data_IF_092567883318
#
_entry.id   IF_092567883318
#
_cell.length_a   1.000
_cell.length_b   1.000
_cell.length_c   1.000
_cell.angle_alpha   90.00
_cell.angle_beta   90.00
_cell.angle_gamma   90.00
#
_symmetry.space_group_name_H-M   'P 1'
#
loop_
_entity.id
_entity.type
_entity.pdbx_description
1 polymer ?
#
# COMPACT_ATOMS: atom_id res chain seq x y z
N UNK A 1 -4.11 5.01 -17.52
CA UNK A 1 -3.17 4.42 -16.30
C UNK A 1 -3.08 5.43 -15.37
N UNK A 2 -2.65 5.61 -14.26
CA UNK A 2 -2.43 6.50 -13.39
C UNK A 2 -1.26 5.82 -12.79
N UNK A 3 0.00 6.62 -12.64
CA UNK A 3 1.39 6.12 -11.88
C UNK A 3 1.25 7.32 -10.75
N UNK A 4 1.30 6.85 -9.62
CA UNK A 4 1.50 6.99 -8.41
C UNK A 4 2.54 7.20 -7.27
N UNK A 5 2.81 8.03 -6.20
CA UNK A 5 4.20 7.80 -5.55
C UNK A 5 3.35 8.45 -4.28
N UNK A 6 3.78 7.79 -3.08
CA UNK A 6 2.74 8.15 -2.19
C UNK A 6 4.66 8.16 -1.23
N UNK A 7 4.92 9.20 -0.50
CA UNK A 7 6.11 8.99 0.51
C UNK A 7 6.11 8.21 1.93
N UNK A 8 7.43 7.73 2.43
CA UNK A 8 7.31 6.73 3.01
C UNK A 8 6.95 7.05 4.66
N UNK A 9 6.55 8.69 4.75
CA UNK A 9 6.04 9.55 6.01
C UNK A 9 6.94 9.13 7.02
N UNK A 10 6.83 9.58 8.23
CA UNK A 10 8.04 9.44 9.63
C UNK A 10 7.11 10.15 10.67
N UNK A 11 6.47 8.85 11.50
CA UNK A 11 5.99 8.91 12.91
C UNK A 11 6.06 10.36 13.40
N UNK A 12 4.85 11.17 13.68
CA UNK A 12 5.09 12.43 14.72
C UNK A 12 5.61 13.41 14.35
N UNK A 13 5.53 13.39 12.79
CA UNK A 13 6.68 14.72 11.69
C UNK A 13 5.37 15.02 10.94
N UNK A 14 5.56 15.85 9.90
CA UNK A 14 4.85 16.95 8.77
C UNK A 14 4.82 15.68 8.26
N UNK A 15 5.85 15.03 7.86
CA UNK A 15 5.77 14.18 6.72
C UNK A 15 4.66 13.13 7.07
N UNK A 16 4.43 12.71 8.45
CA UNK A 16 3.29 11.48 7.86
C UNK A 16 1.91 12.23 7.75
N UNK A 17 1.88 13.62 8.70
CA UNK A 17 0.52 14.44 8.46
C UNK A 17 0.12 14.51 6.30
N UNK A 18 1.66 14.56 6.17
CA UNK A 18 1.26 14.92 4.30
C UNK A 18 0.93 13.76 3.87
N UNK A 19 1.47 12.49 3.83
CA UNK A 19 1.28 11.51 3.23
C UNK A 19 -0.34 10.90 4.21
N UNK A 20 -0.65 10.61 5.22
CA UNK A 20 -2.38 11.19 5.43
C UNK A 20 -3.15 11.71 4.07
N UNK A 21 -2.58 13.05 3.85
CA UNK A 21 -3.43 14.23 3.44
C UNK A 21 -3.17 13.46 1.61
N UNK A 22 -2.80 12.66 1.42
CA UNK A 22 -2.12 12.01 -0.23
C UNK A 22 -3.25 10.87 -0.28
N UNK A 23 -3.38 10.05 0.74
CA UNK A 23 -4.37 9.47 1.13
C UNK A 23 -5.47 9.54 0.97
N UNK A 24 -6.15 10.49 1.92
CA UNK A 24 -7.63 11.01 1.82
C UNK A 24 -7.53 11.82 0.66
N UNK A 25 -6.58 12.26 -0.58
CA UNK A 25 -6.79 13.14 -2.14
C UNK A 25 -7.22 11.40 -2.58
N UNK A 26 -6.83 10.76 -2.86
CA UNK A 26 -6.64 9.31 -3.10
C UNK A 26 -8.32 8.70 -3.38
N UNK A 27 -8.91 8.65 -1.87
CA UNK A 27 -10.04 8.53 -1.56
C UNK A 27 -11.22 9.34 -2.50
N UNK A 28 -11.13 10.33 -2.60
CA UNK A 28 -11.46 11.07 -3.33
C UNK A 28 -11.45 11.02 -5.03
N UNK A 29 -10.18 10.65 -5.34
CA UNK A 29 -9.70 10.85 -6.66
C UNK A 29 -9.87 9.35 -7.24
N UNK A 30 -10.20 7.97 -6.34
CA UNK A 30 -10.20 7.29 -7.20
C UNK A 30 -12.04 6.92 -7.60
N UNK A 31 -12.63 6.70 -6.86
CA UNK A 31 -14.14 6.86 -7.55
C UNK A 31 -14.32 8.12 -8.14
N UNK A 32 -13.89 9.09 -8.87
CA UNK A 32 -13.82 9.82 -9.78
C UNK A 32 -13.30 9.48 -11.08
N UNK A 33 -12.27 9.03 -11.22
CA UNK A 33 -11.68 7.79 -11.92
C UNK A 33 -12.55 6.46 -12.68
N UNK A 34 -13.04 6.07 -11.91
CA UNK A 34 -14.49 5.09 -12.24
C UNK A 34 -15.35 5.29 -12.53
N UNK A 35 -15.53 6.66 -12.80
CA UNK A 35 -17.08 6.93 -13.19
C UNK A 35 -16.92 7.04 -14.57
N UNK A 36 -15.29 7.94 -14.80
CA UNK A 36 -15.51 8.61 -16.10
C UNK A 36 -14.04 7.89 -16.90
N UNK A 37 -14.18 6.27 -16.53
CA UNK A 37 -13.46 5.26 -17.33
C UNK A 37 -14.17 4.29 -16.84
N UNK A 38 -14.20 3.39 -18.19
CA UNK A 38 -14.62 1.87 -18.26
C UNK A 38 -13.57 0.97 -17.34
N UNK A 39 -12.06 1.19 -17.64
CA UNK A 39 -10.51 0.21 -17.22
C UNK A 39 -10.06 1.98 -16.50
N UNK A 40 -9.87 1.59 -14.74
CA UNK A 40 -8.80 2.38 -14.56
C UNK A 40 -7.18 1.14 -13.89
N UNK A 41 -6.49 1.66 -13.64
CA UNK A 41 -5.48 1.27 -13.54
C UNK A 41 -4.34 1.99 -12.65
N UNK A 42 -3.95 2.02 -11.31
CA UNK A 42 -3.32 2.28 -10.51
C UNK A 42 -2.44 1.64 -10.02
N UNK A 43 -0.83 2.20 -10.69
CA UNK A 43 0.41 1.64 -10.35
C UNK A 43 1.42 2.61 -9.96
N UNK A 44 1.98 1.75 -8.86
CA UNK A 44 3.23 2.49 -7.84
C UNK A 44 3.50 2.14 -6.49
N UNK A 45 4.41 2.87 -6.46
CA UNK A 45 5.07 2.67 -4.54
C UNK A 45 4.12 3.53 -3.93
N UNK A 46 3.34 2.55 -3.12
CA UNK A 46 2.42 3.38 -2.17
C UNK A 46 3.08 3.27 -0.63
N UNK A 47 3.77 2.79 -0.54
CA UNK A 47 4.88 2.84 1.11
C UNK A 47 3.90 2.45 2.11
N UNK A 48 2.93 1.29 1.48
CA UNK A 48 2.24 0.83 2.20
C UNK A 48 1.91 -0.65 2.23
N UNK A 49 2.60 -1.57 3.55
CA UNK A 49 2.09 -2.70 3.45
C UNK A 49 0.49 -2.71 4.08
N UNK A 50 -0.57 -3.35 3.47
CA UNK A 50 -2.01 -3.84 3.48
C UNK A 50 -1.92 -4.32 4.76
N UNK A 51 -2.00 -5.39 4.47
CA UNK A 51 -1.93 -6.95 5.63
C UNK A 51 -0.86 -7.53 5.89
N UNK A 52 -1.14 -7.84 7.09
CA UNK A 52 -0.42 -8.65 7.71
C UNK A 52 0.74 -10.13 6.48
N UNK A 53 0.34 -10.03 5.63
CA UNK A 53 0.60 -10.70 4.79
C UNK A 53 1.58 -10.22 3.87
N UNK A 54 1.54 -8.85 4.00
CA UNK A 54 2.12 -7.72 3.18
C UNK A 54 3.57 -7.12 3.25
N UNK A 55 3.61 -7.98 4.89
CA UNK A 55 5.18 -7.72 5.92
C UNK A 55 5.56 -9.05 6.61
N UNK A 56 7.02 -9.28 6.39
CA UNK A 56 7.15 -11.11 6.85
C UNK A 56 7.48 -10.38 8.44
N UNK A 57 8.02 -9.62 8.75
CA UNK A 57 8.09 -8.53 10.12
C UNK A 57 6.93 -7.87 10.39
N UNK A 58 5.54 -8.13 9.99
CA UNK A 58 4.42 -7.29 10.73
C UNK A 58 4.64 -6.82 12.38
N UNK A 59 4.57 -7.85 13.22
CA UNK A 59 4.35 -7.65 14.31
C UNK A 59 5.01 -6.59 15.29
N UNK A 60 6.61 -6.51 14.62
CA UNK A 60 7.50 -5.50 14.93
C UNK A 60 7.76 -4.38 14.08
N UNK A 61 6.56 -4.11 13.27
CA UNK A 61 6.50 -3.06 12.35
C UNK A 61 4.69 -2.41 12.49
N UNK A 62 4.16 -3.01 13.30
CA UNK A 62 2.90 -2.08 13.82
C UNK A 62 2.76 -0.65 14.09
N UNK A 63 4.01 0.24 14.85
CA UNK A 63 4.31 1.73 14.99
C UNK A 63 4.84 2.07 14.00
N UNK A 64 5.11 1.41 13.37
CA UNK A 64 6.34 2.11 11.97
C UNK A 64 5.15 2.63 11.16
N UNK A 65 6.26 3.93 10.28
CA UNK A 65 5.28 4.26 8.90
C UNK A 65 5.25 3.43 7.96
N UNK A 66 4.53 2.84 7.34
CA UNK A 66 4.50 1.74 6.36
C UNK A 66 3.51 0.81 6.69
N UNK A 67 2.91 0.55 7.99
CA UNK A 67 2.52 -0.12 8.24
C UNK A 67 1.52 0.55 9.68
N UNK A 68 1.03 1.40 10.01
CA UNK A 68 0.42 2.12 10.82
C UNK A 68 -1.35 1.69 10.70
N UNK A 69 -1.84 1.49 11.78
CA UNK A 69 -3.56 0.96 11.68
C UNK A 69 -4.09 2.12 10.59
N UNK A 70 -3.64 2.89 10.91
CA UNK A 70 -4.38 4.44 9.97
C UNK A 70 -4.48 4.25 8.70
N UNK A 71 -2.72 3.97 8.74
CA UNK A 71 -2.17 4.12 7.12
C UNK A 71 -3.20 2.43 5.63
N UNK A 72 -3.41 1.81 6.68
CA UNK A 72 -4.14 0.26 6.38
C UNK A 72 -5.51 0.43 6.39
N UNK A 73 -6.15 1.23 7.29
CA UNK A 73 -7.35 1.62 7.21
C UNK A 73 -7.45 2.54 5.70
N UNK A 74 -6.92 3.05 4.97
CA UNK A 74 -7.22 3.36 3.95
C UNK A 74 -7.00 2.53 2.82
N UNK A 75 -6.54 1.73 2.72
CA UNK A 75 -6.40 0.36 1.72
C UNK A 75 -7.05 -0.42 2.08
N UNK A 76 -8.01 -0.80 3.39
CA UNK A 76 -9.59 -1.48 3.15
C UNK A 76 -10.23 -0.59 2.30
N UNK A 77 -10.53 0.57 2.72
CA UNK A 77 -11.25 1.55 1.91
C UNK A 77 -11.43 1.45 0.38
N UNK A 78 -9.96 1.63 -0.04
CA UNK A 78 -9.40 1.63 -1.52
C UNK A 78 -10.06 0.29 -2.19
N UNK A 79 -10.10 -1.11 -1.86
CA UNK A 79 -10.33 -2.52 -1.76
C UNK A 79 -11.80 -2.71 -1.39
N UNK A 80 -12.30 -2.30 -0.46
CA UNK A 80 -14.11 -2.30 0.22
C UNK A 80 -14.52 -1.37 -0.60
N UNK A 81 -14.75 -0.28 0.46
CA UNK A 81 -15.91 0.29 0.07
C UNK A 81 -15.66 1.15 -1.40
N UNK A 82 -14.82 1.50 -1.78
CA UNK A 82 -14.50 2.37 -3.30
C UNK A 82 -14.42 0.97 -4.30
N UNK A 83 -13.71 -0.18 -3.79
CA UNK A 83 -14.38 -1.60 -4.82
C UNK A 83 -13.02 -1.60 -5.84
N UNK A 84 -11.81 -0.65 -5.95
CA UNK A 84 -10.61 -1.37 -6.38
C UNK A 84 -10.11 -2.67 -6.32
N UNK A 85 -9.50 -3.61 -6.77
CA UNK A 85 -8.88 -4.35 -6.93
C UNK A 85 -7.44 -4.77 -6.87
N UNK A 86 -6.65 -5.19 -5.82
CA UNK A 86 -5.33 -5.09 -5.59
C UNK A 86 -5.25 -6.80 -6.43
N UNK A 87 -4.30 -6.16 -7.65
CA UNK A 87 -4.02 -7.54 -8.73
C UNK A 87 -3.13 -8.41 -7.86
N UNK A 88 -1.79 -7.85 -7.03
CA UNK A 88 -0.56 -9.17 -7.32
C UNK A 88 -1.10 -9.73 -5.93
N UNK A 89 -2.02 -9.55 -5.18
CA UNK A 89 -2.69 -10.02 -4.02
C UNK A 89 -4.14 -11.04 -4.50
N UNK A 90 -4.70 -10.87 -5.55
CA UNK A 90 -5.75 -12.08 -6.26
C UNK A 90 -5.08 -12.50 -6.34
N UNK A 91 -3.71 -12.73 -7.31
CA UNK A 91 -2.94 -13.01 -8.36
C UNK A 91 -2.25 -14.63 -7.60
N UNK A 92 -1.51 -13.90 -6.64
CA UNK A 92 -0.96 -14.66 -5.43
C UNK A 92 -1.94 -15.38 -4.40
N UNK A 93 -3.33 -15.03 -4.10
CA UNK A 93 -3.93 -15.48 -3.22
C UNK A 93 -3.23 -15.37 -1.84
N UNK A 94 -4.20 -15.99 -0.65
CA UNK A 94 -3.73 -15.83 0.57
C UNK A 94 -2.49 -15.89 1.41
N UNK A 95 -1.68 -16.10 1.18
CA UNK A 95 0.18 -16.28 1.26
C UNK A 95 0.72 -14.79 1.59
N UNK A 96 1.95 -15.43 2.42
CA UNK A 96 2.81 -14.35 2.89
C UNK A 96 3.77 -13.63 1.05
N UNK A 97 3.59 -12.32 1.52
CA UNK A 97 4.33 -12.16 0.00
C UNK A 97 3.24 -12.01 -1.11
N UNK A 98 3.51 -11.98 -2.66
CA UNK A 98 4.86 -11.98 -2.82
C UNK A 98 5.52 -10.42 -2.23
N UNK A 99 7.00 -10.01 -1.68
CA UNK A 99 7.68 -8.78 -1.18
C UNK A 99 7.97 -7.84 -2.64
N UNK A 100 7.84 -6.71 -2.62
CA UNK A 100 8.17 -5.75 -3.23
C UNK A 100 9.60 -4.68 -3.23
N UNK A 101 9.98 -4.94 -1.84
CA UNK A 101 10.80 -4.36 -1.26
C UNK A 101 11.82 -4.60 -0.14
N UNK A 102 13.52 -4.65 0.49
CA UNK A 102 13.37 -5.20 1.47
C UNK A 102 14.78 -4.41 2.00
N UNK A 103 15.29 -4.03 3.06
CA UNK A 103 16.16 -3.44 3.51
C UNK A 103 17.29 -3.74 3.38
N UNK A 104 18.44 -2.75 3.50
CA UNK A 104 20.12 -3.04 3.12
C UNK A 104 20.18 -3.91 4.44
N UNK A 105 19.49 -3.92 5.27
CA UNK A 105 19.91 -4.27 6.88
C UNK A 105 19.46 -5.53 7.17
N UNK A 106 21.00 -6.42 8.02
CA UNK A 106 20.16 -7.69 8.14
C UNK A 106 20.00 -8.90 7.73
N UNK A 107 20.59 -8.55 6.10
CA UNK A 107 20.24 -9.51 5.09
C UNK A 107 18.84 -9.77 5.18
N UNK A 108 17.99 -8.77 5.27
CA UNK A 108 16.88 -8.64 4.60
C UNK A 108 16.10 -10.06 3.29
N UNK A 109 17.23 -9.50 2.16
CA UNK A 109 16.84 -9.72 0.75
C UNK A 109 16.76 -11.44 1.27
N UNK A 110 17.85 -11.92 1.97
CA UNK A 110 18.70 -13.12 1.58
C UNK A 110 17.25 -14.37 2.57
N UNK A 111 16.68 -13.25 3.29
CA UNK A 111 15.99 -14.22 4.17
C UNK A 111 14.52 -13.88 3.99
N UNK A 112 14.34 -13.29 2.48
CA UNK A 112 13.01 -12.67 2.41
C UNK A 112 12.50 -12.28 3.02
N UNK A 113 12.50 -11.15 3.80
CA UNK A 113 12.60 -10.65 5.08
C UNK A 113 11.91 -8.76 4.44
N UNK A 114 10.59 -8.95 3.63
CA UNK A 114 10.33 -8.12 2.81
C UNK A 114 9.24 -7.63 3.17
N UNK A 115 8.65 -6.50 2.43
CA UNK A 115 7.53 -5.52 2.47
C UNK A 115 6.56 -5.20 0.92
N UNK A 116 5.79 -5.57 1.19
CA UNK A 116 5.00 -5.68 -0.88
C UNK A 116 4.47 -4.33 -0.10
N UNK A 117 4.93 -3.33 -1.29
CA UNK A 117 4.24 -1.36 -0.62
C UNK A 117 4.40 -1.05 -2.29
N UNK A 118 4.07 -2.02 -3.22
CA UNK A 118 4.26 -1.49 -4.56
C UNK A 118 2.93 -2.14 -5.42
N UNK A 119 1.80 -1.56 -5.72
CA UNK A 119 1.05 -1.97 -5.96
C UNK A 119 -0.05 -1.74 -7.35
N UNK A 120 -0.50 -2.83 -7.69
CA UNK A 120 -1.32 -2.46 -9.02
C UNK A 120 -2.88 -2.75 -8.87
N UNK A 121 -3.37 -1.33 -8.62
CA UNK A 121 -5.07 -0.95 -8.50
C UNK A 121 -6.01 -1.17 -9.26
N UNK A 122 -6.54 -1.86 -9.58
CA UNK A 122 -7.87 -2.14 -11.11
C UNK A 122 -8.96 -1.85 -10.56
N UNK A 123 -9.85 -1.58 -11.22
CA UNK A 123 -11.28 -1.54 -11.25
C UNK A 123 -11.85 -2.56 -12.03
#
# INVERSE_FOLDING_TARGET
>A
MVSAYVHSGEVGTQKQDDKYRFLERMLVRMPELAKHSDHVLIVGDLNVGHTELDIKNWKANQKRAGFLPEERAYFDRFFGDIGYRDVARELAGQVPGPYTWWSYRGKAFDNDAGWRIDYHMAT
#
